data_IF_884311268161
#
_entry.id   IF_884311268161
#
_cell.length_a   1.000
_cell.length_b   1.000
_cell.length_c   1.000
_cell.angle_alpha   90.00
_cell.angle_beta   90.00
_cell.angle_gamma   90.00
#
_symmetry.space_group_name_H-M   'P 1'
#
loop_
_entity.id
_entity.type
_entity.pdbx_description
1 polymer ?
#
# COMPACT_ATOMS: atom_id res chain seq x y z
N UNK A 1 7.87 8.75 11.98
CA UNK A 1 6.70 7.73 11.62
C UNK A 1 7.08 6.73 10.32
N UNK A 2 7.00 6.04 10.05
CA UNK A 2 6.96 4.81 8.98
C UNK A 2 6.16 5.07 7.72
N UNK A 3 6.75 5.32 6.48
CA UNK A 3 6.18 5.93 5.70
C UNK A 3 6.08 4.80 4.33
N UNK A 4 4.41 4.86 4.71
CA UNK A 4 3.99 4.03 3.72
C UNK A 4 3.69 3.72 2.41
N UNK A 5 3.73 3.34 1.26
CA UNK A 5 2.97 3.11 -0.14
C UNK A 5 2.19 2.12 0.00
N UNK A 6 0.74 1.95 -0.29
CA UNK A 6 -0.08 1.12 -1.50
C UNK A 6 -0.37 0.57 -2.83
N UNK A 7 0.32 -0.31 -3.02
CA UNK A 7 -0.36 -0.98 -4.55
C UNK A 7 -1.43 -1.86 -4.73
N UNK A 8 -2.44 -0.97 -5.81
CA UNK A 8 -3.63 -1.61 -5.61
C UNK A 8 -4.39 -1.35 -4.57
N UNK A 9 -5.33 -0.61 -4.71
CA UNK A 9 -6.55 0.17 -4.19
C UNK A 9 -7.95 -0.72 -3.95
N UNK A 10 -7.97 -1.92 -4.15
CA UNK A 10 -9.25 -2.90 -3.31
C UNK A 10 -9.64 -2.87 -1.76
N UNK A 11 -10.11 -3.99 -2.08
CA UNK A 11 -10.27 -4.17 -0.57
C UNK A 11 -9.24 -3.76 0.82
N UNK A 12 -8.37 -4.71 0.57
CA UNK A 12 -7.09 -4.64 1.38
C UNK A 12 -6.68 -3.40 1.43
N UNK A 13 -6.29 -2.76 0.40
CA UNK A 13 -5.68 -1.29 0.02
C UNK A 13 -6.38 -0.17 0.98
N UNK A 14 -7.51 -0.36 1.05
CA UNK A 14 -8.72 0.38 1.65
C UNK A 14 -8.32 0.65 2.34
N UNK A 15 -8.45 -0.64 3.21
CA UNK A 15 -9.13 -0.68 4.70
C UNK A 15 -7.75 -0.88 5.35
N UNK A 16 -6.18 -1.29 4.68
CA UNK A 16 -5.08 -0.38 5.37
C UNK A 16 -5.08 0.29 5.43
N UNK A 17 -4.97 1.44 4.33
CA UNK A 17 -5.27 3.04 4.73
C UNK A 17 -6.38 3.43 6.07
N UNK A 18 -7.37 2.78 5.55
CA UNK A 18 -8.25 3.25 6.86
C UNK A 18 -7.46 2.98 8.35
N UNK A 19 -7.27 2.03 8.64
CA UNK A 19 -6.33 1.41 9.72
C UNK A 19 -5.10 2.37 10.24
N UNK A 20 -4.78 2.78 9.37
CA UNK A 20 -3.49 3.76 9.13
C UNK A 20 -4.03 4.97 9.87
N UNK A 21 -4.88 5.72 9.00
CA UNK A 21 -5.28 6.85 10.00
C UNK A 21 -6.15 6.94 11.19
N UNK A 22 -7.10 5.77 11.35
CA UNK A 22 -7.25 5.82 12.68
C UNK A 22 -6.23 5.58 13.78
N UNK A 23 -5.05 4.67 13.15
CA UNK A 23 -4.39 4.11 14.93
C UNK A 23 -3.13 4.90 14.31
N UNK A 24 -3.00 5.96 13.61
CA UNK A 24 -1.26 7.00 13.61
C UNK A 24 -0.86 6.30 13.92
N UNK A 25 0.01 4.55 13.41
CA UNK A 25 0.83 4.39 14.08
C UNK A 25 1.98 4.36 12.69
N UNK A 26 1.22 4.41 11.40
CA UNK A 26 2.13 4.78 9.74
C UNK A 26 1.35 5.56 9.43
N UNK A 27 2.03 6.07 8.19
CA UNK A 27 1.90 7.33 7.41
C UNK A 27 1.65 6.57 6.19
N UNK A 28 0.40 6.80 5.51
CA UNK A 28 0.32 6.40 4.39
C UNK A 28 0.51 7.48 3.60
N UNK A 29 1.71 7.22 2.09
CA UNK A 29 2.14 8.88 1.82
C UNK A 29 1.77 8.49 0.23
N UNK A 30 1.69 7.27 -0.13
CA UNK A 30 1.31 7.21 -1.57
C UNK A 30 0.37 5.94 -1.74
N UNK A 31 -0.41 5.78 -2.94
CA UNK A 31 -1.33 4.82 -3.49
C UNK A 31 -1.04 4.50 -5.01
N UNK A 32 -0.83 3.93 -5.75
CA UNK A 32 -1.02 3.05 -6.84
C UNK A 32 -2.27 2.46 -7.16
N UNK A 33 -2.45 2.69 -8.13
CA UNK A 33 -3.94 2.23 -8.53
C UNK A 33 -4.62 2.53 -10.54
N UNK A 34 -4.02 1.85 -11.27
CA UNK A 34 -4.22 2.28 -12.59
C UNK A 34 -5.43 2.37 -13.05
N UNK A 35 -6.91 1.86 -11.99
CA UNK A 35 -8.01 1.20 -12.47
C UNK A 35 -9.09 2.22 -12.32
N UNK A 36 -8.30 3.19 -10.85
CA UNK A 36 -9.11 3.99 -10.08
C UNK A 36 -8.78 5.44 -10.18
N UNK A 37 -9.39 6.56 -11.01
CA UNK A 37 -8.79 7.47 -10.65
C UNK A 37 -9.37 8.26 -9.20
N UNK A 38 -8.63 9.49 -9.07
CA UNK A 38 -8.49 10.33 -8.21
C UNK A 38 -9.95 10.98 -7.34
N UNK A 39 -11.42 11.19 -8.15
CA UNK A 39 -12.17 11.19 -7.66
C UNK A 39 -13.02 10.03 -7.27
N UNK A 40 -12.60 8.76 -8.16
CA UNK A 40 -13.25 7.82 -7.61
C UNK A 40 -12.36 7.33 -6.26
N UNK A 41 -11.43 7.00 -6.20
CA UNK A 41 -10.57 6.92 -5.03
C UNK A 41 -11.39 7.52 -3.63
N UNK A 42 -11.33 9.09 -3.45
CA UNK A 42 -12.30 9.77 -2.75
C UNK A 42 -13.72 8.90 -2.47
N UNK A 43 -14.56 9.07 -3.27
CA UNK A 43 -15.86 8.08 -3.24
C UNK A 43 -15.69 6.97 -2.25
N UNK A 44 -14.05 6.07 -3.25
CA UNK A 44 -14.10 4.41 -2.19
C UNK A 44 -13.83 4.46 -0.38
N UNK A 45 -12.85 5.71 -0.49
CA UNK A 45 -12.67 5.45 1.01
C UNK A 45 -13.44 6.19 1.78
N UNK A 46 -14.51 6.83 0.99
CA UNK A 46 -15.61 7.75 1.99
C UNK A 46 -16.41 6.66 2.63
N UNK A 47 -16.95 5.74 1.83
CA UNK A 47 -17.99 4.48 1.64
C UNK A 47 -17.35 3.64 1.47
N UNK A 48 -18.17 2.63 2.43
CA UNK A 48 -18.00 1.08 2.32
C UNK A 48 -18.84 0.52 2.50
N UNK A 49 -19.17 -0.46 2.09
CA UNK A 49 -20.73 -1.07 2.00
C UNK A 49 -20.48 -2.24 3.41
N UNK A 50 -19.35 -2.42 3.81
CA UNK A 50 -19.01 -3.73 5.03
C UNK A 50 -18.76 -2.77 5.93
N UNK A 51 -18.07 -1.71 6.51
CA UNK A 51 -17.13 -0.92 7.25
C UNK A 51 -17.72 0.41 7.50
N UNK A 52 -19.22 0.56 6.88
CA UNK A 52 -19.38 1.68 6.61
C UNK A 52 -18.96 3.45 5.99
N UNK A 53 -19.88 4.56 6.27
CA UNK A 53 -18.80 5.20 6.07
C UNK A 53 -17.50 5.77 6.66
N UNK A 54 -16.83 6.51 6.08
CA UNK A 54 -15.45 6.39 6.74
C UNK A 54 -15.74 7.82 7.12
N UNK A 55 -16.01 8.14 9.13
CA UNK A 55 -15.95 9.61 9.83
C UNK A 55 -15.20 10.48 9.68
N UNK A 56 -14.33 10.40 8.48
CA UNK A 56 -12.96 11.57 8.74
C UNK A 56 -13.29 12.33 7.09
N UNK A 57 -12.81 13.36 6.98
CA UNK A 57 -12.67 13.91 5.55
C UNK A 57 -11.85 13.55 4.85
N UNK A 58 -12.41 13.49 3.48
CA UNK A 58 -11.63 12.77 2.44
C UNK A 58 -12.28 13.96 1.19
N UNK A 59 -10.81 14.07 0.51
CA UNK A 59 -10.86 14.80 -0.40
C UNK A 59 -9.99 14.64 -1.89
N UNK A 60 -10.19 15.18 -3.01
CA UNK A 60 -9.12 15.65 -4.12
C UNK A 60 -8.96 16.93 -3.96
N UNK A 61 -7.84 16.96 -3.72
CA UNK A 61 -6.73 18.31 -3.82
C UNK A 61 -5.76 18.39 -4.46
N UNK A 62 -5.23 19.33 -5.54
CA UNK A 62 -4.06 19.46 -6.10
C UNK A 62 -3.25 18.07 -6.58
N UNK A 63 -4.44 17.27 -7.20
CA UNK A 63 -4.09 15.76 -7.74
C UNK A 63 -3.70 15.33 -6.78
N UNK A 64 -3.82 15.46 -5.42
CA UNK A 64 -3.66 14.70 -4.66
C UNK A 64 -4.62 14.27 -3.61
N UNK A 65 -5.15 12.77 -2.80
CA UNK A 65 -5.94 12.50 -2.45
C UNK A 65 -5.51 12.83 -0.81
N UNK A 66 -6.60 13.98 -0.38
CA UNK A 66 -6.23 14.48 1.01
C UNK A 66 -7.25 13.57 2.16
N UNK A 67 -6.78 12.75 3.43
CA UNK A 67 -7.27 12.54 4.01
C UNK A 67 -6.70 13.01 5.22
N UNK A 68 -8.01 13.45 5.92
CA UNK A 68 -7.79 14.64 7.41
C UNK A 68 -6.82 15.24 7.47
N UNK A 69 -6.50 16.08 6.42
CA UNK A 69 -5.94 16.99 6.07
C UNK A 69 -4.35 16.41 5.78
N UNK A 70 -4.40 15.34 5.53
CA UNK A 70 -2.99 14.81 4.99
C UNK A 70 -3.01 14.26 3.92
N UNK A 71 -2.08 15.36 2.68
CA UNK A 71 -1.86 14.70 1.53
C UNK A 71 -0.95 13.39 0.87
N UNK A 72 -1.76 12.78 0.15
CA UNK A 72 -1.07 10.96 -0.44
C UNK A 72 -1.21 11.20 -2.00
N UNK A 73 0.02 11.43 -2.60
CA UNK A 73 0.16 11.09 -3.59
C UNK A 73 -0.01 9.55 -4.20
N UNK A 74 -0.92 10.28 -5.74
CA UNK A 74 -1.73 9.33 -6.51
C UNK A 74 -0.91 8.66 -7.60
N UNK A 75 -0.28 7.19 -7.49
CA UNK A 75 0.28 6.95 -8.99
C UNK A 75 -1.07 6.20 -9.83
N UNK A 76 -0.80 5.62 -10.77
CA UNK A 76 -1.96 5.13 -11.89
C UNK A 76 -0.81 4.33 -12.94
N UNK A 77 0.05 3.87 -12.61
CA UNK A 77 1.14 2.87 -13.24
C UNK A 77 0.27 1.29 -12.96
N UNK A 78 -0.18 0.35 -14.55
CA UNK A 78 -0.26 -0.44 -14.49
C UNK A 78 0.85 -1.93 -14.83
N UNK A 79 2.24 -1.67 -15.28
CA UNK A 79 2.68 -2.50 -15.93
C UNK A 79 3.77 -3.20 -15.37
N UNK A 80 4.09 -4.22 -14.99
CA UNK A 80 4.85 -4.91 -14.04
C UNK A 80 6.22 -4.39 -14.37
N UNK A 81 7.07 -4.16 -15.86
CA UNK A 81 7.97 -4.00 -16.22
C UNK A 81 8.09 -2.38 -15.43
N UNK A 82 6.76 -1.21 -15.43
CA UNK A 82 6.70 -0.15 -14.88
C UNK A 82 7.01 0.08 -13.52
N UNK A 83 6.37 -0.74 -12.72
CA UNK A 83 6.45 -0.71 -11.37
C UNK A 83 7.69 -0.03 -10.96
N UNK A 84 8.59 -0.06 -11.62
CA UNK A 84 9.82 1.00 -10.97
C UNK A 84 9.95 2.40 -11.53
N UNK A 85 8.70 2.52 -11.73
CA UNK A 85 8.31 3.92 -12.68
C UNK A 85 7.31 5.03 -11.70
N UNK A 86 7.13 3.74 -10.53
CA UNK A 86 6.57 4.12 -9.38
C UNK A 86 7.11 4.48 -8.74
N UNK A 87 7.63 5.90 -8.30
CA UNK A 87 8.59 6.67 -7.71
C UNK A 87 8.65 6.60 -6.24
N UNK A 88 8.49 5.55 -5.75
CA UNK A 88 8.06 5.49 -4.30
C UNK A 88 9.12 6.74 -3.49
N UNK A 89 10.30 6.30 -3.93
CA UNK A 89 11.59 7.34 -3.64
C UNK A 89 11.16 8.59 -2.78
N UNK A 90 10.36 9.44 -4.50
CA UNK A 90 10.32 10.69 -4.34
C UNK A 90 9.29 11.06 -3.72
N UNK A 91 8.35 10.20 -3.60
CA UNK A 91 6.80 10.13 -2.33
C UNK A 91 7.18 10.06 -0.94
N UNK A 92 8.11 10.15 -0.66
CA UNK A 92 8.98 9.18 0.50
C UNK A 92 8.57 7.73 0.80
N UNK A 93 8.16 6.80 0.36
CA UNK A 93 7.59 5.40 0.80
C UNK A 93 8.97 4.54 1.03
N UNK A 94 9.20 4.50 1.86
CA UNK A 94 9.86 3.39 2.41
C UNK A 94 9.19 1.79 2.49
N UNK A 95 8.45 1.30 2.87
CA UNK A 95 7.51 0.36 2.93
C UNK A 95 6.13 0.36 1.93
N UNK A 96 6.07 -1.17 1.24
CA UNK A 96 5.13 -1.00 0.38
C UNK A 96 4.18 -1.96 0.70
N UNK A 97 2.76 -1.74 0.68
CA UNK A 97 1.71 -3.03 0.78
C UNK A 97 1.60 -3.62 -0.24
N UNK A 98 1.67 -4.36 -1.06
CA UNK A 98 1.38 -5.14 -2.08
C UNK A 98 0.01 -6.21 -2.09
N UNK A 99 -0.84 -5.22 -2.57
CA UNK A 99 -2.18 -5.70 -2.60
C UNK A 99 -2.82 -5.94 -3.70
N UNK A 100 -2.40 -5.88 -5.00
CA UNK A 100 -3.03 -6.47 -6.16
C UNK A 100 -3.39 -7.87 -6.14
N UNK A 101 -2.78 -7.94 -5.58
CA UNK A 101 -2.73 -10.04 -5.46
C UNK A 101 -1.99 -10.32 -7.32
N UNK A 102 -1.55 -9.59 -8.15
CA UNK A 102 -0.86 -10.36 -8.89
C UNK A 102 0.89 -10.69 -8.45
N UNK A 103 1.13 -9.39 -7.94
CA UNK A 103 2.85 -9.76 -7.83
C UNK A 103 3.03 -10.47 -6.45
N UNK A 104 2.54 -11.41 -6.57
CA UNK A 104 2.83 -12.53 -5.13
C UNK A 104 4.03 -13.28 -4.71
N UNK A 105 5.35 -13.16 -5.87
CA UNK A 105 6.36 -13.71 -5.99
C UNK A 105 7.60 -12.57 -5.59
N UNK A 106 8.58 -12.92 -5.00
CA UNK A 106 10.00 -12.06 -5.10
C UNK A 106 10.12 -11.56 -5.81
N UNK A 107 10.30 -11.95 -7.43
CA UNK A 107 10.65 -11.63 -8.32
C UNK A 107 9.97 -10.11 -8.83
N UNK A 108 8.75 -10.37 -8.87
CA UNK A 108 7.21 -9.42 -9.30
C UNK A 108 7.13 -8.30 -8.23
N UNK A 109 7.40 -8.40 -6.87
CA UNK A 109 7.31 -7.97 -5.77
C UNK A 109 8.44 -6.48 -5.76
N UNK A 110 9.39 -7.39 -5.77
CA UNK A 110 10.81 -6.75 -6.17
C UNK A 110 10.95 -5.26 -7.10
N UNK A 111 10.16 -5.15 -8.17
CA UNK A 111 9.95 -4.19 -9.05
C UNK A 111 9.41 -3.11 -7.76
N UNK A 112 8.97 -2.74 -6.75
CA UNK A 112 8.91 -1.96 -5.56
C UNK A 112 10.41 -0.94 -5.53
N UNK A 113 10.78 -2.58 -5.05
CA UNK A 113 12.38 -1.65 -4.43
C UNK A 113 13.36 -0.81 -5.50
N UNK A 114 12.79 -1.49 -6.56
CA UNK A 114 13.67 -0.43 -8.01
C UNK A 114 13.02 0.88 -8.45
N UNK A 115 11.61 1.37 -7.72
CA UNK A 115 11.01 2.43 -7.70
C UNK A 115 11.31 3.13 -6.35
N UNK A 116 12.26 2.76 -5.56
CA UNK A 116 12.76 3.12 -4.16
C UNK A 116 12.44 2.99 -3.06
N UNK A 117 11.24 2.02 -2.89
CA UNK A 117 11.13 1.63 -1.74
C UNK A 117 12.01 0.69 -1.07
N UNK A 118 12.26 0.60 0.19
CA UNK A 118 12.96 -0.01 1.10
C UNK A 118 12.49 -1.64 1.24
N UNK A 119 11.29 -2.03 1.21
CA UNK A 119 10.82 -3.22 2.07
C UNK A 119 9.37 -2.90 1.13
N UNK A 120 8.92 -4.53 1.14
CA UNK A 120 7.56 -4.86 0.47
C UNK A 120 6.98 -5.51 1.31
N UNK A 121 5.63 -5.91 1.78
CA UNK A 121 4.66 -6.83 2.48
C UNK A 121 3.91 -7.37 1.07
N UNK A 122 4.29 -8.13 0.63
CA UNK A 122 2.96 -8.90 0.29
C UNK A 122 1.65 -9.38 0.89
N UNK A 123 0.37 -8.79 0.70
CA UNK A 123 -0.66 -9.24 1.39
C UNK A 123 -1.54 -10.49 1.45
N UNK A 124 -0.92 -11.57 0.46
CA UNK A 124 -1.41 -12.97 0.14
C UNK A 124 -0.18 -13.72 -0.17
N UNK A 125 -0.43 -14.73 0.14
CA UNK A 125 0.19 -16.16 0.15
C UNK A 125 1.66 -15.86 -0.98
N UNK A 126 2.63 -16.00 -0.44
CA UNK A 126 3.79 -15.80 -1.54
C UNK A 126 4.11 -17.88 -1.48
N UNK A 127 4.58 -17.34 -3.00
CA UNK A 127 5.31 -18.80 -3.82
C UNK A 127 6.55 -19.32 -2.62
N UNK A 128 6.95 -17.84 -2.99
CA UNK A 128 8.56 -18.01 -2.09
C UNK A 128 9.13 -16.85 -1.43
N UNK A 129 8.45 -15.97 -1.33
CA UNK A 129 8.78 -15.08 -0.04
C UNK A 129 8.54 -15.48 1.32
N UNK A 130 9.42 -15.35 2.51
CA UNK A 130 9.08 -15.77 3.68
C UNK A 130 7.53 -15.06 4.37
N UNK A 131 6.77 -15.60 4.82
CA UNK A 131 5.58 -15.78 5.38
C UNK A 131 5.97 -15.54 6.91
N UNK A 132 5.03 -14.79 7.37
CA UNK A 132 4.76 -14.31 8.94
C UNK A 132 3.41 -13.83 9.08
N UNK A 133 2.90 -14.40 10.30
CA UNK A 133 1.74 -14.31 11.18
C UNK A 133 2.07 -13.73 12.46
N UNK A 134 1.93 -12.61 12.70
CA UNK A 134 1.70 -11.62 13.98
C UNK A 134 0.74 -12.61 15.34
N UNK A 135 1.97 -12.28 16.22
CA UNK A 135 1.80 -13.65 16.97
C UNK A 135 2.37 -15.17 17.14
N UNK A 136 2.61 -15.64 16.20
CA UNK A 136 3.40 -17.03 15.67
C UNK A 136 4.78 -16.75 15.51
N UNK A 137 4.92 -16.34 14.34
CA UNK A 137 6.50 -16.89 14.12
C UNK A 137 7.41 -14.70 13.54
N UNK A 138 6.27 -14.03 13.63
CA UNK A 138 6.78 -12.42 13.58
C UNK A 138 8.25 -12.58 14.44
N UNK A 139 8.51 -12.84 15.22
CA UNK A 139 10.04 -12.79 16.17
C UNK A 139 11.00 -13.11 15.51
N UNK A 140 10.45 -13.96 14.41
CA UNK A 140 11.80 -14.65 13.75
C UNK A 140 12.16 -13.36 12.19
N UNK A 141 11.42 -12.33 12.10
CA UNK A 141 11.50 -11.39 11.29
C UNK A 141 13.48 -11.26 11.07
N UNK A 142 13.63 -10.91 10.03
CA UNK A 142 15.32 -10.01 10.36
C UNK A 142 15.34 -9.33 8.98
N UNK A 143 16.14 -7.88 9.69
CA UNK A 143 16.16 -6.96 8.56
C UNK A 143 17.21 -7.03 7.32
N UNK A 144 17.09 -8.80 6.65
CA UNK A 144 18.03 -8.88 5.95
C UNK A 144 16.77 -8.89 4.76
N UNK A 145 15.24 -9.35 5.21
CA UNK A 145 14.45 -9.68 4.57
C UNK A 145 13.76 -8.50 4.19
N UNK A 146 13.97 -7.96 2.87
CA UNK A 146 13.65 -6.82 1.94
C UNK A 146 12.21 -7.24 1.77
N UNK A 147 11.65 -8.26 1.01
CA UNK A 147 10.16 -8.62 0.80
C UNK A 147 10.00 -10.03 1.59
N UNK A 148 8.15 -9.85 1.95
CA UNK A 148 7.79 -11.00 2.84
C UNK A 148 6.34 -10.86 3.10
N UNK A 149 5.65 -12.18 3.12
CA UNK A 149 4.26 -11.97 3.06
C UNK A 149 3.54 -12.13 4.09
N UNK A 150 2.19 -11.51 4.56
CA UNK A 150 1.70 -11.63 5.79
C UNK A 150 0.61 -12.68 5.53
N UNK A 151 1.27 -13.49 5.19
CA UNK A 151 0.22 -14.68 4.60
C UNK A 151 -1.28 -14.97 4.27
N UNK A 152 -1.68 -15.43 4.92
CA UNK A 152 -3.71 -15.11 3.98
C UNK A 152 -4.35 -14.32 4.72
#
# INVERSE_FOLDING_TARGET
>A
MLKVGVNGFGCIGRLVTRAAFNSGKVDIVAINDPFIDLYYMVYMVQYDSTHDKFKITVKAENGKLVINGKAVTVFQDRDPANIANIKWGDAGTEYVVESTGVFTTMEKAGAHLKGGAKRVIISSPSADAPMFVMGVNHDKYDNSLKIVSNAS
#
